data_IF_358905071468
#
_entry.id   IF_358905071468
#
_cell.length_a   1.000
_cell.length_b   1.000
_cell.length_c   1.000
_cell.angle_alpha   90.00
_cell.angle_beta   90.00
_cell.angle_gamma   90.00
#
_symmetry.space_group_name_H-M   'P 1'
#
loop_
_entity.id
_entity.type
_entity.pdbx_description
1 polymer ?
#
# COMPACT_ATOMS: atom_id res chain seq x y z
N UNK A 1 10.61 -20.31 11.89
CA UNK A 1 10.57 -18.48 11.76
C UNK A 1 11.89 -17.32 10.76
N UNK A 2 12.73 -16.94 12.15
CA UNK A 2 13.76 -16.21 11.92
C UNK A 2 15.02 -16.73 10.62
N UNK A 3 15.27 -17.96 10.21
CA UNK A 3 15.99 -18.20 9.04
C UNK A 3 15.49 -18.03 7.96
N UNK A 4 14.38 -17.84 8.09
CA UNK A 4 13.94 -17.72 6.74
C UNK A 4 13.78 -16.26 5.98
N UNK A 5 13.22 -15.80 7.62
CA UNK A 5 13.54 -13.98 7.39
C UNK A 5 14.91 -13.47 6.88
N UNK A 6 15.98 -14.25 7.45
CA UNK A 6 17.02 -13.48 6.97
C UNK A 6 17.49 -14.03 5.58
N UNK A 7 17.15 -14.83 4.97
CA UNK A 7 16.97 -15.19 3.90
C UNK A 7 16.79 -13.92 3.13
N UNK A 8 15.50 -13.96 2.66
CA UNK A 8 14.78 -12.75 2.29
C UNK A 8 15.28 -11.63 2.78
N UNK A 9 15.67 -11.16 3.77
CA UNK A 9 16.38 -9.86 4.07
C UNK A 9 17.56 -9.14 3.18
N UNK A 10 18.20 -10.57 2.93
CA UNK A 10 19.71 -10.99 2.45
C UNK A 10 19.22 -10.30 0.99
N UNK A 11 17.96 -11.14 0.40
CA UNK A 11 17.96 -11.32 -0.68
C UNK A 11 17.63 -10.20 -1.18
N UNK A 12 16.63 -9.35 -0.53
CA UNK A 12 15.68 -7.53 -0.40
C UNK A 12 17.14 -6.55 -0.08
N UNK A 13 17.78 -7.02 0.02
CA UNK A 13 19.30 -5.94 0.51
C UNK A 13 19.91 -5.81 -1.05
N UNK A 14 20.18 -6.49 -1.91
CA UNK A 14 20.59 -6.68 -3.23
C UNK A 14 19.34 -5.53 -3.70
N UNK A 15 18.17 -5.85 -3.58
CA UNK A 15 17.33 -4.79 -4.14
C UNK A 15 17.59 -3.88 -3.41
N UNK A 16 17.57 -3.56 -2.10
CA UNK A 16 17.69 -1.60 -1.28
C UNK A 16 18.72 -1.49 -2.46
N UNK A 17 19.97 -1.85 -2.69
CA UNK A 17 21.03 -1.59 -3.21
C UNK A 17 20.89 -0.40 -4.17
N UNK A 18 19.78 -1.20 -5.16
CA UNK A 18 19.49 -0.32 -6.85
C UNK A 18 18.04 0.44 -6.25
N UNK A 19 17.04 0.62 -5.53
CA UNK A 19 16.13 0.81 -5.38
C UNK A 19 16.44 1.89 -4.03
N UNK A 20 17.40 2.30 -3.45
CA UNK A 20 17.82 3.21 -2.79
C UNK A 20 18.27 4.55 -3.85
N UNK A 21 19.41 4.29 -4.75
CA UNK A 21 19.75 5.13 -5.42
C UNK A 21 18.58 5.69 -6.49
N UNK A 22 17.84 4.37 -6.50
CA UNK A 22 16.78 5.10 -7.67
C UNK A 22 15.29 5.72 -7.33
N UNK A 23 15.30 5.47 -5.77
CA UNK A 23 14.74 6.64 -5.08
C UNK A 23 15.16 7.91 -4.57
N UNK A 24 16.62 8.01 -4.39
CA UNK A 24 17.10 9.23 -4.19
C UNK A 24 17.61 10.35 -5.67
N UNK A 25 17.27 9.54 -6.45
CA UNK A 25 17.56 10.31 -7.83
C UNK A 25 15.97 10.69 -8.32
N UNK A 26 15.18 10.06 -8.09
CA UNK A 26 13.53 10.43 -8.40
C UNK A 26 12.64 11.50 -7.28
N UNK A 27 13.35 10.92 -6.25
CA UNK A 27 12.85 11.69 -4.81
C UNK A 27 13.01 13.07 -5.01
N UNK A 28 14.09 13.81 -5.67
CA UNK A 28 14.23 15.61 -5.80
C UNK A 28 13.55 16.13 -6.82
N UNK A 29 13.27 15.02 -8.05
CA UNK A 29 12.40 15.25 -8.75
C UNK A 29 10.65 15.60 -8.44
N UNK A 30 10.07 14.88 -8.15
CA UNK A 30 9.06 14.23 -7.04
C UNK A 30 8.97 15.86 -5.95
N UNK A 31 9.76 16.26 -5.41
CA UNK A 31 9.99 16.83 -4.22
C UNK A 31 8.73 18.25 -4.65
N UNK A 32 9.36 18.72 -5.96
CA UNK A 32 8.35 19.97 -6.51
C UNK A 32 6.83 20.03 -6.92
N UNK A 33 6.49 18.45 -6.64
CA UNK A 33 4.87 18.05 -6.81
C UNK A 33 4.62 16.95 -5.72
N UNK A 34 4.76 17.85 -4.56
CA UNK A 34 4.92 17.01 -3.03
C UNK A 34 4.04 15.82 -2.98
N UNK A 35 2.64 15.79 -3.21
CA UNK A 35 1.66 14.61 -3.51
C UNK A 35 2.20 13.21 -4.15
N UNK A 36 3.00 13.85 -5.65
CA UNK A 36 3.22 12.99 -6.33
C UNK A 36 4.32 12.33 -5.81
N UNK A 37 5.53 12.79 -4.83
CA UNK A 37 6.68 12.17 -4.20
C UNK A 37 5.70 11.06 -3.72
N UNK A 38 4.55 11.30 -2.53
CA UNK A 38 4.19 10.58 -1.89
C UNK A 38 3.36 9.03 -2.16
N UNK A 39 2.63 10.02 -3.55
CA UNK A 39 2.16 8.50 -4.46
C UNK A 39 3.37 7.47 -4.67
N UNK A 40 4.32 8.15 -5.43
CA UNK A 40 5.47 7.33 -6.30
C UNK A 40 6.35 6.66 -5.06
N UNK A 41 6.55 6.93 -3.75
CA UNK A 41 6.97 6.11 -2.38
C UNK A 41 6.06 4.92 -2.03
N UNK A 42 4.80 5.15 -2.03
CA UNK A 42 3.39 4.01 -2.14
C UNK A 42 4.21 3.24 -2.85
N UNK A 43 3.93 3.27 -4.28
CA UNK A 43 3.96 2.67 -5.64
C UNK A 43 5.79 2.06 -5.14
N UNK A 44 6.84 2.71 -5.16
CA UNK A 44 8.23 1.86 -4.73
C UNK A 44 8.11 1.08 -3.46
N UNK A 45 7.27 1.39 -2.78
CA UNK A 45 6.96 0.14 -1.33
C UNK A 45 6.59 -0.85 -1.69
N UNK A 46 5.42 -0.54 -2.20
CA UNK A 46 4.49 -1.81 -2.86
C UNK A 46 5.48 -2.56 -3.88
N UNK A 47 6.14 -1.95 -4.59
CA UNK A 47 7.08 -2.78 -5.71
C UNK A 47 8.01 -3.38 -4.92
N UNK A 48 8.64 -2.87 -4.15
CA UNK A 48 9.64 -3.36 -3.42
C UNK A 48 9.48 -4.40 -2.24
N UNK A 49 8.03 -4.74 -1.71
CA UNK A 49 7.30 -5.43 -0.84
C UNK A 49 7.07 -6.54 -1.88
N UNK A 50 6.43 -6.31 -3.07
CA UNK A 50 5.83 -7.32 -3.77
C UNK A 50 7.12 -8.40 -4.67
N UNK A 51 7.95 -7.67 -4.86
CA UNK A 51 9.25 -7.93 -5.91
C UNK A 51 10.02 -9.04 -5.49
N UNK A 52 10.27 -9.31 -3.96
CA UNK A 52 10.78 -10.46 -3.70
C UNK A 52 9.63 -11.71 -4.00
N UNK A 53 8.41 -11.78 -4.08
CA UNK A 53 7.91 -13.12 -4.75
C UNK A 53 8.25 -12.97 -6.05
N UNK A 54 8.63 -11.96 -6.82
CA UNK A 54 9.38 -12.22 -8.55
C UNK A 54 10.38 -13.17 -8.45
N UNK A 55 11.18 -12.78 -7.21
CA UNK A 55 12.75 -13.09 -7.63
C UNK A 55 12.68 -14.80 -6.95
N UNK A 56 11.65 -15.23 -5.98
CA UNK A 56 11.40 -16.30 -5.54
C UNK A 56 10.34 -17.32 -6.37
N UNK A 57 9.77 -16.94 -7.17
CA UNK A 57 9.30 -17.39 -8.60
C UNK A 57 10.26 -17.45 -9.57
N UNK A 58 11.11 -16.76 -9.65
CA UNK A 58 12.35 -16.99 -11.05
C UNK A 58 13.16 -18.32 -10.63
N UNK A 59 13.52 -17.79 -9.63
CA UNK A 59 14.34 -19.11 -8.47
C UNK A 59 14.22 -20.76 -8.51
N UNK A 60 12.49 -20.98 -8.34
CA UNK A 60 12.05 -22.09 -7.68
C UNK A 60 12.16 -21.98 -6.39
N UNK A 61 12.76 -20.84 -5.42
CA UNK A 61 13.00 -21.29 -3.87
C UNK A 61 12.24 -21.59 -2.87
N UNK A 62 10.74 -20.93 -3.40
CA UNK A 62 9.47 -21.98 -2.37
C UNK A 62 9.38 -23.02 -3.17
N UNK A 63 9.80 -23.48 -3.82
CA UNK A 63 9.67 -25.32 -4.12
C UNK A 63 10.68 -25.75 -3.37
N UNK A 64 11.68 -25.79 -3.63
CA UNK A 64 12.79 -25.93 -2.89
C UNK A 64 12.66 -25.53 -1.55
N UNK A 65 12.05 -25.11 -0.62
CA UNK A 65 12.13 -24.97 0.88
C UNK A 65 10.68 -25.80 1.21
N UNK A 66 9.52 -25.97 0.07
CA UNK A 66 8.79 -27.04 0.17
C UNK A 66 9.06 -28.58 0.51
N UNK A 67 10.60 -29.05 0.08
CA UNK A 67 11.17 -30.23 0.05
C UNK A 67 11.32 -30.14 1.63
N UNK A 68 11.96 -29.50 1.95
CA UNK A 68 11.97 -29.38 3.64
C UNK A 68 10.46 -29.07 4.80
N UNK A 69 10.83 -29.99 5.85
CA UNK A 69 10.22 -30.27 6.89
C UNK A 69 9.66 -28.72 7.10
N UNK A 70 8.95 -27.96 6.33
CA UNK A 70 8.56 -26.23 6.53
C UNK A 70 7.26 -26.27 6.10
N UNK A 71 6.33 -25.87 6.95
CA UNK A 71 4.54 -25.76 6.48
C UNK A 71 4.56 -25.22 5.87
N UNK A 72 3.64 -24.99 4.79
CA UNK A 72 3.43 -23.46 3.58
C UNK A 72 2.40 -22.65 4.56
N UNK A 73 2.19 -23.01 5.72
CA UNK A 73 1.72 -21.71 6.33
C UNK A 73 2.63 -20.18 6.99
N UNK A 74 3.51 -21.62 7.02
CA UNK A 74 4.51 -20.19 7.64
C UNK A 74 5.48 -19.86 6.57
N UNK A 75 5.01 -20.04 4.95
CA UNK A 75 5.75 -19.60 4.00
C UNK A 75 5.12 -18.42 3.92
N UNK A 76 3.78 -18.73 4.13
CA UNK A 76 2.45 -17.02 3.52
C UNK A 76 2.90 -16.22 4.90
N UNK A 77 2.84 -16.41 5.80
CA UNK A 77 3.01 -15.70 7.22
C UNK A 77 4.62 -14.49 7.49
N UNK A 78 5.49 -15.38 6.80
CA UNK A 78 6.85 -14.60 6.67
C UNK A 78 6.48 -13.47 5.96
N UNK A 79 6.18 -14.14 4.53
CA UNK A 79 5.94 -12.92 3.41
C UNK A 79 4.97 -11.53 4.11
N UNK A 80 4.14 -11.68 4.53
CA UNK A 80 3.29 -10.50 5.01
C UNK A 80 4.12 -9.72 6.63
N UNK A 81 4.54 -10.61 7.09
CA UNK A 81 5.71 -10.36 7.97
C UNK A 81 6.67 -9.19 7.58
N UNK A 82 7.55 -9.87 6.06
CA UNK A 82 8.48 -9.22 5.52
C UNK A 82 7.70 -8.08 4.49
N UNK A 83 6.79 -8.28 3.93
CA UNK A 83 6.15 -6.96 3.76
C UNK A 83 5.84 -5.63 4.63
N UNK A 84 5.12 -6.28 5.62
CA UNK A 84 5.11 -5.39 6.52
C UNK A 84 5.95 -5.02 6.82
N UNK A 85 7.55 -5.16 7.42
CA UNK A 85 8.76 -4.73 7.86
C UNK A 85 9.28 -3.49 6.59
N UNK A 86 8.89 -3.74 5.21
CA UNK A 86 9.61 -3.16 4.17
C UNK A 86 9.03 -1.76 4.38
N UNK A 87 7.29 -1.99 4.50
CA UNK A 87 6.23 -0.83 4.61
C UNK A 87 6.85 0.01 5.45
N UNK A 88 7.62 -0.39 7.23
CA UNK A 88 7.69 0.03 7.88
C UNK A 88 9.20 1.05 7.39
N UNK A 89 10.06 0.51 6.95
CA UNK A 89 11.35 0.70 6.37
C UNK A 89 11.00 1.57 5.17
N UNK A 90 10.41 0.92 4.21
CA UNK A 90 10.03 2.33 3.39
C UNK A 90 9.84 3.68 3.89
N UNK A 91 8.79 3.75 4.80
CA UNK A 91 8.03 4.82 5.52
C UNK A 91 9.49 5.92 6.17
N UNK A 92 10.43 5.07 6.91
CA UNK A 92 10.91 5.44 7.46
C UNK A 92 12.08 6.31 6.56
N UNK A 93 12.45 5.76 5.75
CA UNK A 93 13.47 6.10 4.15
C UNK A 93 12.78 7.43 3.75
N UNK A 94 11.13 7.03 3.19
CA UNK A 94 10.96 8.34 2.56
C UNK A 94 10.76 9.63 3.88
N UNK A 95 10.37 9.75 5.01
CA UNK A 95 10.47 10.67 5.72
C UNK A 95 11.71 11.47 5.92
N UNK A 96 12.44 10.50 6.64
CA UNK A 96 13.83 10.22 6.50
C UNK A 96 14.54 11.16 5.60
N UNK A 97 14.36 11.18 3.95
CA UNK A 97 15.04 11.61 3.01
C UNK A 97 14.36 12.83 2.79
N UNK A 98 13.30 12.78 3.04
CA UNK A 98 12.19 14.04 2.70
C UNK A 98 12.63 15.53 3.65
N UNK A 99 12.87 14.08 5.03
CA UNK A 99 13.62 15.40 5.95
C UNK A 99 14.55 16.06 5.62
N UNK A 100 15.77 15.36 5.65
CA UNK A 100 17.33 15.36 4.63
C UNK A 100 16.80 16.94 3.67
N UNK A 101 16.29 16.23 2.44
CA UNK A 101 16.10 17.30 1.49
C UNK A 101 15.33 18.68 1.93
N UNK A 102 14.28 18.95 2.53
CA UNK A 102 13.77 20.08 3.32
C UNK A 102 14.71 21.19 3.92
N UNK A 103 15.63 20.20 4.51
CA UNK A 103 16.93 21.18 4.93
C UNK A 103 17.60 21.80 4.20
N UNK A 104 18.18 20.64 3.01
CA UNK A 104 18.96 21.16 1.87
C UNK A 104 18.59 22.69 0.85
N UNK A 105 17.15 22.03 0.72
CA UNK A 105 16.30 23.12 -0.51
C UNK A 105 15.30 24.14 -0.02
N UNK A 106 15.16 24.23 1.46
CA UNK A 106 14.38 24.85 2.19
C UNK A 106 12.49 24.42 1.93
N UNK A 107 12.09 23.42 1.70
CA UNK A 107 10.77 22.62 0.66
C UNK A 107 10.22 22.56 1.87
N UNK A 108 10.13 23.44 3.00
CA UNK A 108 9.34 22.39 4.58
C UNK A 108 8.15 22.37 4.61
N UNK A 109 7.25 23.09 3.67
CA UNK A 109 5.77 22.75 4.08
C UNK A 109 5.18 21.40 3.61
N UNK A 110 6.01 20.98 2.55
CA UNK A 110 5.42 20.20 1.86
C UNK A 110 5.53 18.41 2.63
N UNK A 111 7.19 18.39 3.33
CA UNK A 111 7.73 17.59 4.26
C UNK A 111 6.70 17.47 5.16
N UNK A 112 6.03 18.54 5.79
CA UNK A 112 5.41 18.39 6.85
C UNK A 112 4.21 17.34 6.76
N UNK A 113 3.44 17.55 5.57
CA UNK A 113 2.32 16.58 6.13
C UNK A 113 3.03 14.75 6.16
N UNK A 114 3.86 14.73 5.11
CA UNK A 114 4.62 12.85 4.86
C UNK A 114 4.76 12.92 6.54
N UNK A 115 5.56 13.83 7.04
CA UNK A 115 6.02 13.54 8.41
C UNK A 115 5.20 13.15 9.66
N UNK A 116 4.10 14.07 9.07
CA UNK A 116 2.66 13.81 10.08
C UNK A 116 2.29 12.80 10.52
N UNK A 117 1.53 12.30 11.67
CA UNK A 117 1.44 11.22 11.96
C UNK A 117 0.37 10.40 11.45
N UNK A 118 -0.87 11.51 10.57
CA UNK A 118 -1.69 11.15 9.83
C UNK A 118 -1.00 10.56 8.63
N UNK A 119 0.02 11.14 8.02
CA UNK A 119 0.57 10.78 6.54
C UNK A 119 1.17 9.22 6.98
N UNK A 120 1.73 9.20 8.39
CA UNK A 120 2.41 7.81 8.40
C UNK A 120 1.20 6.50 8.14
N UNK A 121 0.00 6.82 8.97
CA UNK A 121 -0.69 6.16 9.45
C UNK A 121 -1.47 5.85 7.83
N UNK A 122 -1.46 6.76 7.57
CA UNK A 122 -2.32 6.62 5.87
C UNK A 122 -1.56 5.71 4.61
N UNK A 123 -0.13 5.69 5.15
CA UNK A 123 0.94 5.53 4.05
C UNK A 123 0.90 3.68 4.61
N UNK A 124 1.35 3.65 5.70
CA UNK A 124 1.50 2.32 5.88
C UNK A 124 0.05 1.33 5.69
N UNK A 125 -1.55 2.22 5.89
CA UNK A 125 -2.40 1.71 5.63
C UNK A 125 -2.38 1.21 4.16
N UNK A 126 -2.17 1.88 3.02
CA UNK A 126 -2.44 2.10 1.68
C UNK A 126 -1.36 0.99 1.56
N UNK A 127 0.00 0.63 1.56
CA UNK A 127 0.68 -0.26 1.44
C UNK A 127 0.28 -1.46 1.68
N UNK A 128 0.14 -1.88 2.89
CA UNK A 128 -0.91 -2.60 3.72
C UNK A 128 -2.10 -3.49 2.92
N UNK A 129 -2.72 -2.52 2.26
CA UNK A 129 -3.79 -3.04 1.84
C UNK A 129 -3.45 -3.33 0.01
N UNK A 130 -2.77 -2.53 -0.58
CA UNK A 130 -1.80 -3.02 -1.43
C UNK A 130 -1.48 -4.71 -1.71
N UNK A 131 -0.75 -5.25 -1.01
CA UNK A 131 -0.40 -6.60 0.12
C UNK A 131 -1.10 -7.52 -0.04
N UNK A 132 -2.08 -6.57 0.84
CA UNK A 132 -3.25 -7.65 1.28
C UNK A 132 -4.21 -8.38 0.00
N UNK A 133 -4.26 -7.22 -0.97
CA UNK A 133 -4.94 -8.15 -2.27
C UNK A 133 -4.16 -8.85 -3.50
N UNK A 134 -2.44 -8.46 -2.78
CA UNK A 134 -1.98 -8.92 -4.16
C UNK A 134 -1.64 -10.42 -3.60
N UNK A 135 -1.04 -10.83 -2.45
CA UNK A 135 -1.12 -11.92 -1.69
C UNK A 135 -1.73 -13.50 -1.83
N UNK A 136 -3.05 -12.84 -1.74
CA UNK A 136 -4.29 -14.00 -2.18
C UNK A 136 -4.24 -13.96 -3.95
N UNK A 137 -3.41 -13.29 -3.92
CA UNK A 137 -3.52 -13.72 -6.18
C UNK A 137 -2.62 -14.20 -6.83
N UNK A 138 -1.68 -13.77 -6.20
CA UNK A 138 -0.04 -14.35 -6.00
C UNK A 138 0.09 -15.91 -5.78
N UNK A 139 -0.61 -15.87 -4.54
CA UNK A 139 -0.35 -17.26 -3.56
C UNK A 139 -1.21 -18.35 -4.86
N UNK A 140 -2.65 -17.97 -5.33
CA UNK A 140 -3.38 -18.59 -5.72
C UNK A 140 -3.13 -19.19 -7.37
N UNK A 141 -2.68 -17.98 -8.03
CA UNK A 141 -2.60 -18.33 -9.46
C UNK A 141 -0.74 -18.38 -9.84
N UNK A 142 -0.02 -17.62 -8.96
CA UNK A 142 1.36 -17.69 -9.32
C UNK A 142 1.32 -15.82 -9.72
N UNK A 143 3.26 -15.62 -9.88
CA UNK A 143 3.48 -14.33 -10.22
C UNK A 143 2.53 -13.82 -11.49
N UNK A 144 2.76 -14.81 -12.82
CA UNK A 144 2.12 -14.12 -13.74
C UNK A 144 0.73 -13.82 -13.81
N UNK A 145 -0.44 -14.71 -13.43
CA UNK A 145 -1.69 -14.64 -13.97
C UNK A 145 -2.14 -14.12 -12.31
N UNK A 146 -1.11 -14.67 -11.42
CA UNK A 146 -1.86 -13.37 -10.24
C UNK A 146 -1.59 -11.78 -10.23
N UNK A 147 -0.66 -11.36 -10.97
CA UNK A 147 -0.28 -10.04 -11.19
C UNK A 147 -1.41 -9.62 -12.10
N UNK A 148 -1.64 -10.25 -12.87
CA UNK A 148 -2.52 -9.55 -14.12
C UNK A 148 -4.32 -9.86 -13.16
N UNK A 149 -4.55 -10.59 -12.11
CA UNK A 149 -5.97 -10.73 -11.34
C UNK A 149 -5.58 -9.69 -10.55
N UNK A 150 -4.30 -9.00 -9.69
CA UNK A 150 -4.32 -8.24 -9.28
C UNK A 150 -4.54 -6.89 -10.08
N UNK A 151 -4.29 -6.46 -10.66
CA UNK A 151 -4.03 -5.45 -11.50
C UNK A 151 -5.76 -5.12 -12.29
N UNK A 152 -6.29 -6.32 -12.70
CA UNK A 152 -7.88 -6.06 -12.42
C UNK A 152 -8.85 -6.11 -11.41
N UNK A 153 -8.38 -6.27 -10.22
CA UNK A 153 -9.13 -6.14 -9.10
C UNK A 153 -8.72 -4.49 -8.82
N UNK A 154 -7.50 -4.11 -8.78
CA UNK A 154 -6.74 -2.30 -8.69
C UNK A 154 -7.88 -1.69 -9.44
N UNK A 155 -8.03 -1.84 -10.79
CA UNK A 155 -8.90 -1.56 -11.76
C UNK A 155 -10.40 -1.37 -11.27
N UNK A 156 -10.48 -2.53 -11.82
CA UNK A 156 -12.23 -2.51 -10.73
C UNK A 156 -12.28 -1.16 -9.54
N UNK A 157 -11.31 -1.59 -8.38
CA UNK A 157 -11.86 -1.17 -7.31
C UNK A 157 -11.69 0.66 -7.46
N UNK A 158 -10.76 0.81 -8.32
CA UNK A 158 -10.48 2.58 -8.85
C UNK A 158 -11.67 2.79 -9.63
N UNK A 159 -12.13 2.20 -10.60
CA UNK A 159 -13.40 2.42 -11.38
C UNK A 159 -14.56 2.88 -10.27
N UNK A 160 -14.60 1.83 -8.90
CA UNK A 160 -15.79 1.87 -7.87
C UNK A 160 -15.63 2.92 -7.65
N UNK A 161 -14.13 3.36 -6.99
CA UNK A 161 -14.35 4.49 -5.98
C UNK A 161 -14.40 5.97 -6.76
N UNK A 162 -14.22 5.79 -8.35
CA UNK A 162 -14.48 6.84 -9.19
C UNK A 162 -16.02 6.84 -9.49
N UNK A 163 -16.77 5.91 -9.47
CA UNK A 163 -17.92 5.84 -9.88
C UNK A 163 -18.61 6.86 -9.06
N UNK A 164 -18.50 6.37 -7.42
CA UNK A 164 -18.97 6.84 -6.30
C UNK A 164 -19.30 8.51 -6.51
N UNK A 165 -18.44 9.15 -6.35
CA UNK A 165 -18.74 11.01 -7.08
C UNK A 165 -19.33 11.27 -7.91
N UNK A 166 -19.11 10.49 -9.37
CA UNK A 166 -20.22 10.59 -10.37
C UNK A 166 -21.64 10.11 -10.30
N UNK A 167 -21.73 8.93 -9.54
CA UNK A 167 -23.19 8.92 -9.38
C UNK A 167 -24.00 9.91 -8.08
N UNK A 168 -23.09 10.10 -7.20
CA UNK A 168 -23.45 11.41 -6.70
C UNK A 168 -23.75 12.71 -6.89
N UNK A 169 -22.75 12.71 -8.15
CA UNK A 169 -23.24 13.86 -8.81
C UNK A 169 -24.71 13.86 -9.70
N UNK A 170 -24.78 13.01 -10.54
CA UNK A 170 -25.98 12.61 -11.10
C UNK A 170 -27.10 12.15 -9.92
N UNK A 171 -27.66 11.44 -8.50
CA UNK A 171 -28.46 11.94 -7.83
C UNK A 171 -28.66 13.66 -7.00
N UNK A 172 -27.55 14.40 -7.18
CA UNK A 172 -27.45 15.67 -6.56
C UNK A 172 -28.12 16.85 -7.77
N UNK A 173 -27.91 16.22 -8.93
CA UNK A 173 -28.25 17.10 -10.23
C UNK A 173 -29.98 16.82 -10.08
N UNK A 174 -30.48 15.59 -9.87
CA UNK A 174 -31.94 15.66 -9.50
C UNK A 174 -32.88 16.42 -7.92
N UNK A 175 -31.85 16.89 -7.35
CA UNK A 175 -32.31 17.93 -6.33
C UNK A 175 -32.70 19.31 -6.80
N UNK A 176 -33.99 19.55 -6.32
CA UNK A 176 -33.54 21.08 -6.95
C UNK A 176 -33.45 22.18 -6.55
N UNK A 177 -32.85 22.11 -4.92
CA UNK A 177 -31.75 22.90 -4.02
C UNK A 177 -30.01 22.94 -4.81
N UNK A 178 -29.97 21.87 -5.58
CA UNK A 178 -28.68 21.81 -5.87
C UNK A 178 -28.08 23.39 -6.64
N UNK A 179 -29.31 23.57 -7.66
CA UNK A 179 -28.92 24.87 -8.55
C UNK A 179 -28.80 25.91 -7.77
N UNK A 180 -28.57 26.38 -6.45
CA UNK A 180 -28.84 27.42 -5.65
C UNK A 180 -27.45 27.87 -4.66
N UNK A 181 -26.64 26.53 -4.89
CA UNK A 181 -25.06 26.64 -4.49
C UNK A 181 -24.44 25.37 -4.94
N UNK A 182 -23.88 25.56 -6.15
CA UNK A 182 -23.01 24.56 -6.72
C UNK A 182 -21.36 24.49 -6.27
N UNK A 183 -20.95 25.69 -5.64
CA UNK A 183 -19.83 25.43 -5.40
C UNK A 183 -19.11 25.41 -3.81
N UNK A 184 -20.04 25.29 -3.12
CA UNK A 184 -20.29 25.01 -1.95
C UNK A 184 -19.45 23.46 -1.29
N UNK A 185 -20.66 22.77 -2.15
CA UNK A 185 -21.04 21.11 -1.69
C UNK A 185 -20.28 20.13 -2.53
N UNK A 186 -19.52 20.66 -4.01
CA UNK A 186 -18.70 19.92 -4.35
C UNK A 186 -17.11 19.87 -3.59
N UNK A 187 -16.96 20.74 -2.90
CA UNK A 187 -15.68 20.31 -2.23
C UNK A 187 -16.29 19.54 -1.01
N UNK A 188 -17.16 20.09 -0.56
CA UNK A 188 -18.05 18.60 0.88
C UNK A 188 -18.06 17.25 0.25
N UNK A 189 -18.31 17.18 -1.15
CA UNK A 189 -18.36 15.51 -1.45
C UNK A 189 -16.62 14.86 -1.87
N UNK A 190 -16.13 15.94 -2.47
CA UNK A 190 -14.50 15.10 -2.33
C UNK A 190 -14.13 15.22 -1.27
N UNK A 191 -14.38 15.11 -0.20
CA UNK A 191 -13.64 14.85 1.03
C UNK A 191 -13.10 16.13 1.98
N UNK A 192 -12.80 16.91 0.92
CA UNK A 192 -12.33 18.83 1.31
C UNK A 192 -13.57 19.55 2.24
N UNK A 193 -14.21 18.94 2.81
CA UNK A 193 -15.33 19.28 3.41
C UNK A 193 -14.56 19.77 4.78
N UNK A 194 -14.85 20.99 5.55
CA UNK A 194 -14.19 21.01 6.94
C UNK A 194 -14.34 20.23 7.90
N UNK A 195 -13.37 19.31 8.03
CA UNK A 195 -13.41 18.30 9.17
C UNK A 195 -13.84 18.63 10.27
N UNK A 196 -15.05 18.10 10.81
CA UNK A 196 -15.81 18.47 11.35
C UNK A 196 -14.71 18.07 12.85
N UNK A 197 -14.46 19.26 13.38
CA UNK A 197 -13.38 19.38 14.53
C UNK A 197 -13.64 18.73 15.52
N UNK A 198 -15.03 18.32 15.56
CA UNK A 198 -14.84 17.11 16.58
C UNK A 198 -14.29 16.02 16.30
N UNK A 199 -13.01 15.91 17.39
CA UNK A 199 -11.69 15.04 17.14
C UNK A 199 -12.93 13.16 17.58
N UNK A 200 -13.84 13.45 18.29
CA UNK A 200 -14.35 12.03 18.57
C UNK A 200 -14.75 11.25 17.20
N UNK A 201 -15.36 12.13 15.86
CA UNK A 201 -15.40 11.79 14.50
C UNK A 201 -14.12 11.01 13.93
N UNK A 202 -13.61 11.94 13.98
CA UNK A 202 -11.62 11.54 13.24
C UNK A 202 -11.33 10.01 14.05
N UNK A 203 -11.65 9.70 15.58
CA UNK A 203 -10.70 8.74 16.34
C UNK A 203 -11.68 7.77 15.85
N UNK A 204 -13.30 7.95 15.89
CA UNK A 204 -14.23 6.46 15.76
C UNK A 204 -14.03 6.25 14.23
N UNK A 205 -14.03 7.01 13.06
CA UNK A 205 -13.19 7.06 11.51
C UNK A 205 -11.97 6.25 11.55
N UNK A 206 -11.18 6.71 12.09
CA UNK A 206 -9.41 6.19 12.37
C UNK A 206 -9.44 4.98 12.51
N UNK A 207 -10.48 4.56 13.97
CA UNK A 207 -10.93 3.16 14.58
C UNK A 207 -11.58 2.30 13.52
N UNK A 208 -12.56 2.98 13.06
CA UNK A 208 -13.25 1.59 11.60
C UNK A 208 -11.88 1.61 10.73
N UNK A 209 -11.55 2.34 10.38
CA UNK A 209 -10.14 2.19 9.51
C UNK A 209 -9.50 0.67 9.76
N UNK A 210 -8.84 0.86 11.17
CA UNK A 210 -8.01 0.28 11.09
C UNK A 210 -8.46 -0.99 11.81
N UNK A 211 -9.58 -1.35 12.00
CA UNK A 211 -10.06 -2.74 12.19
C UNK A 211 -10.75 -3.06 10.68
N UNK A 212 -11.46 -2.26 9.92
CA UNK A 212 -11.08 -3.26 8.26
C UNK A 212 -10.48 -3.45 8.07
N UNK A 213 -8.83 -2.36 8.36
CA UNK A 213 -7.78 -2.74 7.13
C UNK A 213 -6.94 -4.39 8.01
N UNK A 214 -6.89 -4.63 9.90
CA UNK A 214 -6.94 -5.61 10.41
C UNK A 214 -7.59 -6.91 9.67
N UNK A 215 -8.79 -6.70 10.11
CA UNK A 215 -9.57 -7.63 9.13
C UNK A 215 -9.14 -8.22 8.09
N UNK A 216 -8.90 -7.39 6.94
CA UNK A 216 -8.72 -7.45 5.13
C UNK A 216 -7.33 -7.97 5.56
N UNK A 217 -6.38 -8.33 5.95
CA UNK A 217 -5.04 -8.73 6.43
C UNK A 217 -5.58 -10.05 7.11
N UNK A 218 -6.12 -10.23 7.98
CA UNK A 218 -6.52 -11.66 8.40
C UNK A 218 -7.32 -12.16 7.76
N UNK A 219 -8.56 -11.71 6.85
CA UNK A 219 -8.95 -12.37 6.00
C UNK A 219 -7.94 -13.04 4.67
N UNK A 220 -7.29 -11.46 4.30
CA UNK A 220 -6.13 -12.14 3.26
C UNK A 220 -5.27 -13.14 3.42
N UNK A 221 -4.94 -13.00 4.80
CA UNK A 221 -3.71 -14.27 5.46
C UNK A 221 -4.50 -15.82 5.23
N UNK A 222 -5.59 -15.56 5.22
CA UNK A 222 -6.70 -17.14 5.49
C UNK A 222 -6.50 -17.33 3.79
N UNK A 223 -7.06 -16.98 3.34
CA UNK A 223 -7.25 -16.95 1.84
C UNK A 223 -5.60 -17.21 1.08
N UNK A 224 -4.70 -16.64 1.30
CA UNK A 224 -3.44 -16.80 0.65
C UNK A 224 -2.91 -17.94 1.39
N UNK A 225 -3.09 -18.40 2.72
CA UNK A 225 -3.03 -19.96 2.75
C UNK A 225 -3.89 -21.43 3.02
N UNK A 226 -4.94 -20.84 2.40
CA UNK A 226 -6.04 -21.86 1.81
C UNK A 226 -5.47 -22.07 0.65
N UNK A 227 -5.11 -20.92 -0.38
CA UNK A 227 -4.71 -21.32 -1.52
C UNK A 227 -3.36 -21.75 -2.11
N UNK A 228 -2.39 -21.70 -1.20
CA UNK A 228 -1.55 -21.86 -1.07
C UNK A 228 -0.89 -23.22 -0.85
N UNK A 229 -2.06 -23.91 -0.04
CA UNK A 229 -2.24 -25.46 0.50
C UNK A 229 -2.58 -26.72 -0.54
N UNK A 230 -3.61 -25.53 -1.35
CA UNK A 230 -4.06 -26.20 -2.78
C UNK A 230 -3.63 -26.15 -3.99
N UNK A 231 -2.33 -26.02 -3.92
CA UNK A 231 -1.59 -25.45 -5.25
C UNK A 231 -0.43 -26.48 -5.48
N UNK A 232 -0.58 -27.53 -6.60
CA UNK A 232 0.54 -29.33 -6.76
C UNK A 232 1.60 -28.36 -7.27
N UNK A 233 2.74 -28.84 -7.03
CA UNK A 233 4.19 -28.28 -7.44
C UNK A 233 4.43 -29.81 -8.23
#
# INVERSE_FOLDING_TARGET
MYNLLLKDVRMAGIFLWIAVPGFLLYGAQFLAFGRGYYLSSIFITAFLSTGITAVDWKYETDRFVCSLPVERHRLVQERYLLAFGVTVCGYLLVTGYAGVLSHLFSIRDQVSELASWSGGITFILTVTLIFSIYYPCYFRWGLGRGFVTFSLIILALCCLVALVPALAEVWQVADPSFWSQPGGRLRQLLGFGRPTDDLRCRLAFAGLLLIAVLHGVSLSLALSVRSYRRRDF
#
